data_IF_037855933359
#
_entry.id   IF_037855933359
#
_cell.length_a   1.000
_cell.length_b   1.000
_cell.length_c   1.000
_cell.angle_alpha   90.00
_cell.angle_beta   90.00
_cell.angle_gamma   90.00
#
_symmetry.space_group_name_H-M   'P 1'
#
loop_
_entity.id
_entity.type
_entity.pdbx_description
1 polymer ?
#
# COMPACT_ATOMS: atom_id res chain seq x y z
N UNK A 1 0.87 20.40 25.08
CA UNK A 1 1.29 20.79 23.23
C UNK A 1 0.62 20.61 22.82
N UNK A 2 0.06 21.84 21.40
CA UNK A 2 -1.18 21.43 21.07
C UNK A 2 -0.76 19.77 19.87
N UNK A 3 -1.48 18.78 20.41
CA UNK A 3 -2.03 17.63 19.63
C UNK A 3 -2.19 18.23 17.98
N UNK A 4 -1.80 17.18 16.98
CA UNK A 4 -2.53 18.07 15.78
C UNK A 4 -3.56 16.10 15.74
N UNK A 5 -4.56 17.24 15.24
CA UNK A 5 -5.53 15.49 14.91
C UNK A 5 -5.81 15.22 13.33
N UNK A 6 -5.73 14.31 12.93
CA UNK A 6 -5.79 13.87 11.32
C UNK A 6 -6.97 12.45 11.26
N UNK A 7 -7.52 12.57 10.04
CA UNK A 7 -8.29 11.50 10.02
C UNK A 7 -7.32 10.52 9.67
N UNK A 8 -7.79 9.03 10.11
CA UNK A 8 -6.40 8.11 10.10
C UNK A 8 -6.75 7.55 8.92
N UNK A 9 -5.31 6.90 8.73
CA UNK A 9 -4.81 6.69 7.10
C UNK A 9 -5.21 5.04 6.87
N UNK A 10 -5.60 5.20 5.48
CA UNK A 10 -6.10 4.52 4.47
C UNK A 10 -5.01 3.80 3.34
N UNK A 11 -4.44 2.37 4.18
CA UNK A 11 -3.25 2.07 3.14
C UNK A 11 -3.88 0.94 2.33
N UNK A 12 -4.20 1.16 0.73
CA UNK A 12 -4.10 0.79 -0.05
C UNK A 12 -3.39 -1.14 -0.48
N UNK A 13 -2.39 -0.66 0.05
CA UNK A 13 -1.06 -1.25 -0.65
C UNK A 13 -0.57 -2.31 0.58
N UNK A 14 -1.00 -3.49 1.02
CA UNK A 14 0.31 -4.16 1.91
C UNK A 14 0.17 -5.31 1.80
N UNK A 15 1.41 -6.98 1.80
CA UNK A 15 1.19 -7.60 2.14
C UNK A 15 1.75 -8.36 3.55
N UNK A 16 0.04 -8.26 4.24
CA UNK A 16 0.78 -9.30 5.74
C UNK A 16 1.03 -10.58 5.53
N UNK A 17 1.45 -11.50 4.50
CA UNK A 17 2.08 -12.49 4.36
C UNK A 17 0.99 -13.90 5.02
N UNK A 18 -0.22 -13.49 5.20
CA UNK A 18 -0.95 -14.47 6.15
C UNK A 18 -2.35 -15.01 5.11
N UNK A 19 -3.03 -15.99 4.26
CA UNK A 19 -1.86 -17.47 4.40
C UNK A 19 -0.31 -17.23 4.00
N UNK A 20 0.39 -18.38 4.83
CA UNK A 20 1.58 -19.06 4.19
C UNK A 20 2.97 -18.52 5.14
N UNK A 21 3.51 -17.59 4.29
CA UNK A 21 4.59 -17.12 4.82
C UNK A 21 4.55 -16.19 6.18
N UNK A 22 4.33 -16.94 7.15
CA UNK A 22 3.46 -15.90 8.73
C UNK A 22 4.86 -15.51 9.39
N UNK A 23 6.26 -16.05 9.08
CA UNK A 23 7.29 -16.03 10.01
C UNK A 23 7.92 -14.99 9.22
N UNK A 24 7.64 -14.12 8.05
CA UNK A 24 7.60 -12.67 7.48
C UNK A 24 6.94 -11.69 7.85
N UNK A 25 5.57 -11.98 8.12
CA UNK A 25 4.59 -11.09 8.69
C UNK A 25 3.03 -11.47 9.02
N UNK A 26 2.14 -11.48 10.00
CA UNK A 26 0.58 -11.87 10.06
C UNK A 26 -0.18 -11.13 10.28
N UNK A 27 -1.60 -11.09 9.79
CA UNK A 27 -2.59 -9.96 10.01
C UNK A 27 -2.44 -9.32 11.83
N UNK A 28 -1.56 -10.47 12.74
CA UNK A 28 -1.82 -9.67 14.00
C UNK A 28 -0.87 -8.75 14.44
N UNK A 29 -0.03 -8.93 13.51
CA UNK A 29 1.48 -8.41 13.51
C UNK A 29 1.88 -7.41 12.37
N UNK A 30 1.28 -7.34 11.29
CA UNK A 30 1.58 -6.14 10.21
C UNK A 30 0.07 -5.26 10.50
N UNK A 31 -0.93 -5.36 11.34
CA UNK A 31 -1.82 -4.90 11.73
C UNK A 31 -1.65 -3.92 13.04
N UNK A 32 -0.68 -4.68 13.63
CA UNK A 32 -0.59 -3.43 14.78
C UNK A 32 0.40 -3.05 14.34
N UNK A 33 1.43 -2.91 13.56
CA UNK A 33 2.57 -2.09 12.44
C UNK A 33 1.54 -0.98 11.54
N UNK A 34 0.22 -1.43 11.12
CA UNK A 34 -0.92 -0.50 10.56
C UNK A 34 -1.02 0.61 11.58
N UNK A 35 -1.49 0.54 12.89
CA UNK A 35 -2.35 1.27 13.86
C UNK A 35 -1.46 2.04 14.48
N UNK A 36 0.21 1.25 14.54
CA UNK A 36 1.25 1.72 15.86
C UNK A 36 1.75 3.15 14.72
N UNK A 37 1.55 3.33 13.29
CA UNK A 37 1.94 4.10 12.17
C UNK A 37 0.66 4.93 11.72
N UNK A 38 -0.31 5.32 12.36
CA UNK A 38 -1.62 5.54 11.95
C UNK A 38 -2.71 4.99 11.02
N UNK A 39 -2.12 3.59 10.48
CA UNK A 39 -3.40 3.38 9.81
C UNK A 39 -4.20 2.91 10.23
N UNK A 40 -5.64 3.14 9.98
CA UNK A 40 -7.01 2.33 10.30
C UNK A 40 -7.28 1.10 9.87
N UNK A 41 -7.29 1.11 8.36
CA UNK A 41 -7.65 0.24 7.45
C UNK A 41 -6.42 -0.07 6.17
N UNK A 42 -6.58 -1.46 5.88
CA UNK A 42 -5.43 -2.24 5.21
C UNK A 42 -6.34 -2.81 4.37
N UNK A 43 -5.34 -3.16 2.77
CA UNK A 43 -5.94 -3.96 1.73
C UNK A 43 -4.77 -4.76 1.94
N UNK A 44 -5.07 -5.69 1.25
CA UNK A 44 -4.02 -6.84 1.87
C UNK A 44 -3.97 -7.54 0.38
N UNK A 45 -2.62 -7.87 -0.50
CA UNK A 45 -2.86 -7.96 -1.75
C UNK A 45 -3.00 -9.95 -2.02
N UNK A 46 -3.02 -10.75 -3.19
CA UNK A 46 -3.35 -11.79 -3.14
C UNK A 46 -2.32 -12.14 -3.14
N UNK A 47 -0.78 -12.06 -3.30
CA UNK A 47 0.45 -12.95 -3.43
C UNK A 47 0.57 -13.50 -2.20
N UNK A 48 -0.25 -14.40 -1.29
CA UNK A 48 0.33 -15.19 -0.23
C UNK A 48 0.11 -16.86 -1.16
N UNK A 49 0.38 -17.24 0.15
CA UNK A 49 0.45 -18.77 -0.29
C UNK A 49 -0.55 -19.84 0.19
N UNK A 50 -1.41 -20.26 0.09
CA UNK A 50 -2.28 -19.76 -1.37
C UNK A 50 -2.43 -18.32 -1.87
N UNK A 51 -1.99 -17.86 -3.22
CA UNK A 51 -2.76 -16.81 -3.84
C UNK A 51 -3.85 -16.72 -3.71
N UNK A 52 -4.48 -15.57 -3.27
CA UNK A 52 -6.37 -15.26 -3.30
C UNK A 52 -6.47 -14.92 -4.79
N UNK A 53 -7.05 -16.18 -5.83
CA UNK A 53 -7.52 -16.12 -7.00
C UNK A 53 -8.93 -16.16 -7.17
N UNK A 54 -9.28 -16.79 -6.12
CA UNK A 54 -11.08 -17.27 -6.01
C UNK A 54 -11.48 -17.33 -4.85
N UNK A 55 -12.97 -17.81 -4.40
CA UNK A 55 -14.18 -17.68 -3.33
C UNK A 55 -13.24 -18.09 -2.33
N UNK A 56 -13.19 -19.54 -2.35
CA UNK A 56 -12.28 -20.70 -1.47
C UNK A 56 -11.17 -19.55 -0.53
N UNK A 57 -9.51 -19.30 -1.23
CA UNK A 57 -8.82 -18.62 -1.35
C UNK A 57 -9.06 -17.17 -0.02
N UNK A 58 -10.10 -16.46 -0.62
CA UNK A 58 -10.63 -15.51 -0.11
C UNK A 58 -11.51 -15.88 0.92
N UNK A 59 -12.17 -16.70 1.06
CA UNK A 59 -13.23 -16.88 2.97
C UNK A 59 -11.63 -17.62 3.58
N UNK A 60 -10.86 -18.36 3.23
CA UNK A 60 -9.71 -18.37 4.45
C UNK A 60 -9.13 -17.27 4.77
N UNK A 61 -8.99 -16.40 3.82
CA UNK A 61 -8.28 -15.17 4.04
C UNK A 61 -9.16 -14.42 5.21
N UNK A 62 -10.04 -13.88 4.58
CA UNK A 62 -11.52 -13.64 5.68
C UNK A 62 -11.02 -14.00 7.20
N UNK A 63 -11.18 -15.23 7.37
CA UNK A 63 -11.60 -16.14 8.44
C UNK A 63 -10.31 -16.10 9.22
N UNK A 64 -8.95 -15.88 8.42
CA UNK A 64 -7.92 -15.74 9.44
C UNK A 64 -7.76 -14.30 9.82
N UNK A 65 -8.01 -13.26 8.99
CA UNK A 65 -7.99 -11.83 9.93
C UNK A 65 -8.99 -11.71 10.55
N UNK A 66 -10.72 -11.79 10.64
CA UNK A 66 -11.62 -12.02 11.38
C UNK A 66 -10.88 -12.35 12.93
N UNK A 67 -9.50 -13.09 12.90
CA UNK A 67 -9.04 -13.87 14.57
C UNK A 67 -8.16 -12.63 14.66
N UNK A 68 -7.51 -12.25 13.73
CA UNK A 68 -6.15 -11.77 14.07
C UNK A 68 -6.02 -10.17 13.65
N UNK A 69 -6.61 -9.65 12.51
CA UNK A 69 -6.55 -8.31 12.36
C UNK A 69 -6.78 -7.36 13.46
N UNK A 70 -6.39 -6.32 13.94
CA UNK A 70 -6.15 -5.26 14.79
C UNK A 70 -7.03 -3.80 14.12
N UNK A 71 -6.81 -3.52 13.21
CA UNK A 71 -7.36 -2.57 12.25
C UNK A 71 -8.23 -3.09 10.64
N UNK A 72 -9.11 -2.46 10.14
CA UNK A 72 -9.98 -2.80 9.26
C UNK A 72 -9.22 -3.10 7.99
N UNK A 73 -10.28 -4.10 7.35
CA UNK A 73 -9.73 -4.73 6.09
C UNK A 73 -10.61 -5.27 5.25
N UNK A 74 -9.85 -5.37 4.15
CA UNK A 74 -10.21 -5.68 2.71
C UNK A 74 -9.27 -6.25 2.10
N UNK A 75 -9.65 -7.05 0.73
CA UNK A 75 -8.80 -7.75 -0.03
C UNK A 75 -9.01 -7.66 -1.67
N UNK A 76 -7.79 -8.36 -2.38
CA UNK A 76 -7.54 -7.82 -3.54
C UNK A 76 -7.88 -9.75 -4.12
N UNK A 77 -8.13 -9.66 -4.97
CA UNK A 77 -8.55 -11.23 -5.70
C UNK A 77 -7.14 -10.97 -7.03
N UNK A 78 -6.33 -11.83 -7.02
CA UNK A 78 -5.59 -11.84 -7.77
C UNK A 78 -5.61 -12.40 -8.98
N UNK A 79 -5.38 -11.39 -10.25
CA UNK A 79 -5.89 -11.92 -11.94
C UNK A 79 -4.79 -13.08 -11.84
N UNK A 80 -5.35 -13.95 -12.16
CA UNK A 80 -4.55 -15.08 -12.82
C UNK A 80 -4.59 -15.62 -14.63
N UNK A 81 -3.84 -17.02 -14.77
CA UNK A 81 -4.30 -17.60 -16.34
C UNK A 81 -5.70 -17.69 -16.44
N UNK A 82 -6.16 -18.38 -15.80
CA UNK A 82 -7.22 -18.96 -15.63
C UNK A 82 -8.68 -18.30 -14.93
N UNK A 83 -8.58 -17.36 -13.91
CA UNK A 83 -9.55 -17.27 -13.69
C UNK A 83 -10.15 -15.58 -14.02
N UNK A 84 -10.22 -15.67 -14.94
CA UNK A 84 -10.44 -14.03 -16.02
C UNK A 84 -12.77 -14.66 -16.37
N UNK A 85 -13.04 -16.04 -16.31
CA UNK A 85 -14.20 -15.88 -16.82
C UNK A 85 -14.99 -16.41 -15.20
N UNK A 86 -14.45 -16.54 -14.42
CA UNK A 86 -14.61 -17.34 -13.19
C UNK A 86 -15.70 -16.35 -12.08
N UNK A 87 -16.59 -16.96 -11.53
CA UNK A 87 -17.35 -15.92 -11.29
C UNK A 87 -16.64 -15.28 -9.70
N UNK A 88 -16.62 -14.12 -9.77
CA UNK A 88 -16.05 -12.84 -8.56
C UNK A 88 -16.97 -12.90 -7.43
N UNK A 89 -16.42 -13.34 -6.36
CA UNK A 89 -16.37 -13.16 -4.75
C UNK A 89 -17.39 -11.79 -4.72
N UNK A 90 -18.51 -11.92 -3.68
CA UNK A 90 -19.21 -10.24 -3.63
C UNK A 90 -18.73 -9.70 -2.35
N UNK A 91 -18.35 -10.59 -1.72
CA UNK A 91 -17.98 -9.73 -0.24
C UNK A 91 -16.28 -8.91 -0.30
N UNK A 92 -16.07 -8.29 0.39
CA UNK A 92 -14.81 -8.12 1.33
C UNK A 92 -14.14 -7.96 0.32
N UNK A 93 -14.20 -7.41 -1.29
CA UNK A 93 -13.16 -7.60 -2.14
C UNK A 93 -12.83 -6.12 -2.83
N UNK A 94 -11.43 -5.26 -1.92
CA UNK A 94 -11.09 -3.83 -3.09
C UNK A 94 -10.91 -3.76 -4.61
N UNK A 95 -11.03 -4.89 -4.77
CA UNK A 95 -10.77 -4.73 -6.55
C UNK A 95 -10.21 -6.27 -7.16
N UNK A 96 -9.37 -6.33 -8.35
CA UNK A 96 -8.87 -7.18 -9.11
C UNK A 96 -7.51 -6.72 -8.94
N UNK A 97 -6.42 -7.61 -8.46
CA UNK A 97 -4.75 -6.62 -8.64
C UNK A 97 -4.10 -7.18 -9.77
N UNK A 98 -3.75 -7.03 -10.66
CA UNK A 98 -3.04 -7.44 -11.96
C UNK A 98 -1.33 -7.46 -11.65
N UNK A 99 -0.57 -8.60 -11.86
CA UNK A 99 0.70 -8.01 -12.07
C UNK A 99 1.39 -8.16 -13.21
N UNK A 100 1.91 -7.45 -13.86
CA UNK A 100 1.99 -7.91 -15.55
C UNK A 100 3.43 -7.54 -15.65
N UNK A 101 4.49 -7.19 -14.47
CA UNK A 101 5.65 -7.41 -14.26
C UNK A 101 5.79 -8.81 -13.41
N UNK A 102 7.31 -8.70 -12.51
CA UNK A 102 7.73 -9.42 -11.57
C UNK A 102 6.80 -9.40 -10.16
N UNK A 103 6.82 -10.31 -9.97
CA UNK A 103 5.68 -11.18 -8.51
C UNK A 103 5.86 -11.95 -8.21
N UNK A 104 5.79 -12.10 -6.75
CA UNK A 104 6.01 -13.58 -5.74
C UNK A 104 4.58 -14.22 -6.57
N UNK A 105 5.07 -15.63 -6.65
CA UNK A 105 3.88 -16.99 -7.19
C UNK A 105 3.48 -16.96 -8.52
N UNK A 106 2.71 -17.75 -8.84
CA UNK A 106 1.90 -17.82 -10.34
C UNK A 106 1.30 -16.64 -10.92
N UNK A 107 0.66 -15.28 -9.91
CA UNK A 107 0.02 -14.56 -10.36
C UNK A 107 0.57 -13.45 -12.00
N UNK A 108 1.79 -13.51 -12.39
CA UNK A 108 2.27 -12.81 -13.22
C UNK A 108 1.46 -13.42 -14.36
N UNK A 109 0.71 -12.39 -15.25
CA UNK A 109 0.00 -12.11 -16.37
C UNK A 109 0.29 -11.32 -17.26
N UNK A 110 1.16 -11.86 -18.19
CA UNK A 110 2.08 -10.95 -19.85
C UNK A 110 1.05 -11.13 -20.65
N UNK A 111 0.32 -12.18 -21.19
CA UNK A 111 -0.14 -12.49 -22.27
C UNK A 111 -1.51 -11.44 -22.33
N UNK A 112 -1.49 -10.72 -23.43
CA UNK A 112 -2.57 -9.88 -24.10
C UNK A 112 -3.68 -10.39 -23.69
N UNK A 113 -3.83 -11.77 -24.67
CA UNK A 113 -5.27 -12.02 -24.28
C UNK A 113 -5.84 -12.57 -23.09
N UNK A 114 -5.08 -12.44 -22.36
CA UNK A 114 -5.61 -13.00 -20.70
C UNK A 114 -5.94 -11.70 -19.75
N UNK A 115 -4.86 -10.74 -20.37
CA UNK A 115 -5.29 -9.32 -20.03
C UNK A 115 -6.40 -8.48 -20.34
N UNK A 116 -7.38 -8.81 -21.59
CA UNK A 116 -7.65 -8.46 -22.59
C UNK A 116 -9.10 -8.95 -21.69
N UNK A 117 -9.09 -10.40 -21.71
CA UNK A 117 -10.22 -11.16 -20.99
C UNK A 117 -10.77 -10.36 -19.74
N UNK A 118 -9.50 -9.91 -18.84
CA UNK A 118 -10.18 -9.56 -17.21
C UNK A 118 -10.97 -8.50 -17.57
N UNK A 119 -10.11 -7.53 -18.58
CA UNK A 119 -10.50 -6.04 -18.63
C UNK A 119 -12.18 -5.82 -18.85
N UNK A 120 -12.34 -7.66 -19.90
CA UNK A 120 -13.74 -7.47 -20.40
C UNK A 120 -14.82 -8.15 -19.39
N UNK A 121 -14.21 -9.33 -18.41
CA UNK A 121 -15.18 -10.07 -17.45
C UNK A 121 -14.85 -9.43 -15.76
N UNK A 122 -14.46 -8.84 -15.58
CA UNK A 122 -14.37 -8.07 -14.33
C UNK A 122 -15.62 -6.86 -14.06
N UNK A 123 -16.31 -7.06 -12.91
CA UNK A 123 -17.29 -6.21 -12.94
C UNK A 123 -16.95 -4.60 -12.86
N UNK A 124 -18.05 -3.78 -13.71
CA UNK A 124 -17.79 -2.46 -14.03
C UNK A 124 -17.70 -1.58 -12.59
N UNK A 125 -17.80 -1.77 -11.99
CA UNK A 125 -18.09 -0.96 -10.18
C UNK A 125 -16.72 -0.87 -9.13
N UNK A 126 -15.82 -2.00 -9.66
CA UNK A 126 -15.20 -2.36 -9.26
C UNK A 126 -13.50 -2.07 -9.77
N UNK A 127 -12.65 -1.77 -9.07
CA UNK A 127 -11.04 -1.42 -9.65
C UNK A 127 -10.71 -2.21 -9.92
N UNK A 128 -9.55 -2.08 -10.66
CA UNK A 128 -8.46 -3.04 -11.34
C UNK A 128 -6.97 -1.96 -10.76
N UNK A 129 -6.68 -2.93 -9.76
CA UNK A 129 -5.21 -2.58 -9.11
C UNK A 129 -4.35 -2.95 -9.91
N UNK A 130 -3.03 -2.00 -10.95
CA UNK A 130 -1.96 -3.06 -11.57
C UNK A 130 -0.14 -2.60 -11.03
N UNK A 131 -0.09 -3.61 -10.63
CA UNK A 131 1.34 -3.79 -10.68
C UNK A 131 2.08 -3.79 -12.02
N UNK A 132 2.59 -2.25 -12.78
CA UNK A 132 2.95 -2.09 -14.06
C UNK A 132 4.21 -1.31 -14.02
N UNK A 133 5.54 -1.65 -14.56
CA UNK A 133 6.59 -0.59 -15.21
C UNK A 133 6.53 -0.45 -16.30
N UNK A 134 6.89 0.81 -16.58
CA UNK A 134 7.54 1.48 -17.60
C UNK A 134 6.49 0.98 -18.87
N UNK A 135 6.62 -0.09 -19.97
CA UNK A 135 5.77 -0.44 -20.82
C UNK A 135 4.52 -0.82 -20.24
N UNK A 136 4.76 -1.46 -19.20
CA UNK A 136 3.34 -1.98 -18.90
C UNK A 136 2.18 -1.28 -17.93
N UNK A 137 2.84 0.14 -17.63
CA UNK A 137 1.85 0.94 -17.46
C UNK A 137 1.32 2.03 -18.78
N UNK A 138 1.98 1.77 -20.03
CA UNK A 138 1.33 2.22 -20.79
C UNK A 138 0.12 1.31 -21.62
N UNK A 139 0.47 0.09 -21.34
CA UNK A 139 -0.69 -1.23 -21.76
C UNK A 139 -1.90 -1.29 -20.91
N UNK A 140 -1.64 -0.89 -19.80
CA UNK A 140 -3.17 -1.46 -18.81
C UNK A 140 -3.43 0.20 -18.80
N UNK A 141 -3.21 1.48 -19.14
CA UNK A 141 -3.76 2.12 -19.15
C UNK A 141 -4.51 2.58 -20.73
N UNK A 142 -3.45 1.96 -21.81
CA UNK A 142 -4.22 1.66 -23.11
C UNK A 142 -5.72 0.54 -22.90
N UNK A 143 -5.65 -0.49 -22.14
CA UNK A 143 -6.55 -1.03 -21.95
C UNK A 143 -7.68 -0.66 -21.32
N UNK A 144 -7.27 0.00 -20.10
CA UNK A 144 -8.04 0.64 -19.61
C UNK A 144 -9.41 1.71 -20.51
N UNK A 145 -8.34 2.28 -21.20
CA UNK A 145 -9.06 3.34 -22.37
C UNK A 145 -10.14 2.51 -23.42
N UNK A 146 -9.53 1.48 -24.04
CA UNK A 146 -10.17 0.46 -25.04
C UNK A 146 -11.56 0.00 -24.74
N UNK A 147 -11.51 -0.55 -22.76
CA UNK A 147 -12.83 -1.02 -22.95
C UNK A 147 -13.51 -0.42 -21.83
N UNK A 148 -13.54 1.30 -21.39
CA UNK A 148 -13.74 2.21 -21.17
C UNK A 148 -13.96 1.86 -19.12
N UNK A 149 -12.68 1.59 -18.67
CA UNK A 149 -12.55 0.68 -17.37
C UNK A 149 -11.71 1.55 -16.51
N UNK A 150 -12.31 1.75 -15.12
CA UNK A 150 -10.77 2.28 -14.25
C UNK A 150 -10.39 1.55 -14.08
N UNK A 151 -8.89 2.35 -13.52
CA UNK A 151 -7.60 1.21 -13.11
C UNK A 151 -6.63 1.94 -12.43
N UNK A 152 -5.92 1.59 -11.79
CA UNK A 152 -5.83 2.09 -10.80
C UNK A 152 -3.63 1.90 -11.06
N UNK A 153 -2.59 2.48 -11.33
CA UNK A 153 -1.38 2.05 -11.84
C UNK A 153 -0.86 2.19 -10.08
N UNK A 154 -0.63 0.74 -9.28
CA UNK A 154 0.67 0.72 -8.23
C UNK A 154 1.69 1.60 -8.67
N UNK A 155 2.07 1.95 -6.92
CA UNK A 155 3.61 2.37 -7.18
C UNK A 155 4.74 2.87 -8.23
N UNK A 156 4.24 3.94 -8.64
CA UNK A 156 4.73 4.74 -9.68
C UNK A 156 5.88 5.42 -8.96
N UNK A 157 7.23 5.06 -9.92
CA UNK A 157 7.93 5.15 -9.42
C UNK A 157 9.12 6.28 -10.19
N UNK A 158 8.72 6.14 -11.58
CA UNK A 158 10.03 7.02 -12.54
C UNK A 158 9.00 8.07 -13.11
N UNK A 159 9.89 9.28 -13.23
CA UNK A 159 9.72 9.83 -13.99
C UNK A 159 8.56 10.21 -15.26
N UNK A 160 9.20 9.08 -16.25
CA UNK A 160 8.09 8.87 -17.42
C UNK A 160 6.67 7.77 -17.04
N UNK A 161 6.74 7.55 -15.89
CA UNK A 161 5.29 6.97 -15.97
C UNK A 161 4.63 7.82 -15.15
N UNK A 162 5.34 8.84 -14.20
CA UNK A 162 4.28 10.10 -13.70
C UNK A 162 3.45 10.69 -14.91
N UNK A 163 4.52 10.83 -15.43
CA UNK A 163 4.15 12.09 -16.91
C UNK A 163 3.53 11.33 -17.60
N UNK A 164 3.49 9.92 -17.76
CA UNK A 164 2.13 9.22 -18.82
C UNK A 164 0.80 9.47 -18.16
N UNK A 165 1.24 9.25 -16.64
CA UNK A 165 -0.31 8.96 -16.20
C UNK A 165 -1.11 10.50 -15.87
N UNK A 166 0.13 11.52 -16.07
CA UNK A 166 -0.40 13.00 -16.04
C UNK A 166 -1.31 13.31 -17.48
N UNK A 167 -0.49 13.11 -18.53
CA UNK A 167 -0.89 13.03 -19.91
C UNK A 167 -2.28 12.31 -20.34
N UNK A 168 -1.98 10.92 -19.73
CA UNK A 168 -3.47 10.18 -19.58
C UNK A 168 -4.88 10.77 -19.07
N UNK A 169 -4.59 10.95 -17.84
CA UNK A 169 -5.92 12.44 -17.29
C UNK A 169 -6.29 12.90 -17.87
N UNK A 170 -5.21 13.92 -18.16
CA UNK A 170 -5.83 15.40 -19.18
C UNK A 170 -6.16 15.15 -20.33
N UNK A 171 -6.55 13.69 -20.75
CA UNK A 171 -6.90 12.92 -21.95
C UNK A 171 -8.38 12.44 -21.50
N UNK A 172 -8.55 12.53 -20.50
CA UNK A 172 -9.98 12.03 -20.08
C UNK A 172 -9.76 10.43 -19.84
N UNK A 173 -8.68 10.04 -19.54
CA UNK A 173 -8.22 8.16 -19.21
C UNK A 173 -8.77 7.91 -17.62
N UNK A 174 -9.66 7.37 -17.20
CA UNK A 174 -10.20 6.94 -15.68
C UNK A 174 -8.91 6.27 -15.10
N UNK A 175 -7.93 7.08 -14.97
CA UNK A 175 -6.76 6.05 -14.24
C UNK A 175 -6.18 7.08 -13.06
N UNK A 176 -6.38 6.44 -12.32
CA UNK A 176 -5.56 6.61 -10.47
C UNK A 176 -4.07 6.13 -10.64
N UNK A 177 -3.45 6.82 -9.53
CA UNK A 177 -1.95 6.20 -9.19
C UNK A 177 -2.01 6.50 -7.33
N UNK A 178 -0.92 5.28 -7.23
CA UNK A 178 -0.37 6.22 -5.73
C UNK A 178 1.21 5.96 -6.18
N UNK A 179 1.90 6.65 -5.21
CA UNK A 179 3.36 6.24 -4.86
C UNK A 179 3.57 5.66 -3.69
N UNK A 180 4.88 5.49 -3.29
CA UNK A 180 5.26 4.57 -2.00
C UNK A 180 6.11 6.10 -1.43
N UNK A 181 6.09 5.78 0.28
CA UNK A 181 6.90 6.76 0.65
C UNK A 181 8.51 6.43 0.33
N UNK A 182 8.68 5.08 0.15
CA UNK A 182 10.51 4.88 -0.65
C UNK A 182 10.69 5.63 -2.00
N UNK A 183 9.69 5.24 -2.82
CA UNK A 183 10.32 6.15 -3.88
C UNK A 183 10.24 7.59 -3.93
N UNK A 184 9.65 7.98 -3.07
CA UNK A 184 9.57 9.57 -2.25
C UNK A 184 10.51 10.15 -1.79
N UNK A 185 11.26 9.09 -0.75
CA UNK A 185 12.49 9.59 0.14
C UNK A 185 13.82 8.77 -0.07
N UNK A 186 13.67 8.05 -0.70
CA UNK A 186 14.97 7.46 -1.52
C UNK A 186 15.21 6.95 -3.16
N UNK A 187 16.10 6.73 -3.30
CA UNK A 187 16.84 6.94 -4.57
C UNK A 187 17.66 5.46 -4.84
N UNK A 188 18.34 5.45 -6.05
CA UNK A 188 19.30 4.24 -6.26
C UNK A 188 20.47 4.45 -5.83
N UNK A 189 20.55 5.71 -4.91
CA UNK A 189 22.22 5.85 -4.31
C UNK A 189 21.67 5.26 -2.74
N UNK A 190 20.59 5.46 -2.07
CA UNK A 190 20.29 4.51 -0.90
C UNK A 190 20.37 3.41 -1.15
N UNK A 191 19.94 2.95 -2.64
CA UNK A 191 19.85 1.59 -2.74
C UNK A 191 21.54 0.66 -3.01
N UNK A 192 22.45 1.68 -3.40
CA UNK A 192 23.70 1.21 -3.50
C UNK A 192 24.07 1.04 -1.89
N UNK A 193 23.83 1.95 -0.94
CA UNK A 193 23.97 1.45 0.26
C UNK A 193 23.51 0.38 1.48
N UNK A 194 21.91 0.60 1.22
CA UNK A 194 20.98 -0.22 1.42
C UNK A 194 21.76 -2.03 1.32
N UNK A 195 22.30 -1.91 -0.21
CA UNK A 195 22.39 -3.38 -0.62
C UNK A 195 21.11 -4.44 -0.87
N UNK A 196 21.17 -5.75 -0.06
CA UNK A 196 20.11 -6.67 0.02
C UNK A 196 18.81 -5.67 0.48
N UNK A 197 19.00 -4.72 1.30
CA UNK A 197 17.60 -4.08 1.90
C UNK A 197 17.20 -2.88 1.57
N UNK A 198 17.72 -2.77 -0.23
CA UNK A 198 17.48 -1.79 -1.36
C UNK A 198 16.71 -2.55 -1.91
N UNK A 199 16.60 -3.69 -2.47
CA UNK A 199 15.97 -4.57 -3.24
C UNK A 199 14.18 -4.62 -3.02
N UNK A 200 13.76 -3.72 -4.18
CA UNK A 200 12.59 -3.38 -4.26
C UNK A 200 11.97 -3.39 -5.89
N UNK A 201 10.13 -3.50 -5.64
CA UNK A 201 9.78 -3.39 -6.98
C UNK A 201 8.77 -2.59 -7.07
N UNK A 202 8.56 -1.13 -8.00
CA UNK A 202 10.08 -0.99 -8.85
C UNK A 202 10.78 -0.51 -8.07
N UNK A 203 12.55 -0.81 -8.90
CA UNK A 203 13.24 -0.77 -8.26
C UNK A 203 13.65 0.89 -8.10
N UNK A 204 13.94 1.55 -7.00
CA UNK A 204 14.16 3.07 -6.42
C UNK A 204 14.92 3.48 -7.45
N UNK A 205 14.00 5.09 -8.04
CA UNK A 205 15.04 5.73 -9.36
C UNK A 205 16.12 6.41 -8.77
N UNK A 206 16.40 7.55 -9.80
CA UNK A 206 17.46 8.28 -9.62
C UNK A 206 16.91 9.63 -8.59
N UNK A 207 17.54 10.59 -8.47
CA UNK A 207 16.68 11.46 -8.05
C UNK A 207 15.58 12.53 -8.59
N UNK A 208 16.16 12.38 -10.38
CA UNK A 208 15.20 13.04 -11.51
C UNK A 208 13.73 12.44 -11.13
N UNK A 209 14.18 11.00 -10.92
CA UNK A 209 12.83 10.49 -10.60
C UNK A 209 11.63 10.61 -9.69
N UNK A 210 13.01 10.59 -8.51
CA UNK A 210 11.95 11.22 -7.07
C UNK A 210 11.69 12.52 -7.27
N UNK A 211 12.40 13.64 -7.71
CA UNK A 211 11.92 14.80 -7.55
C UNK A 211 10.49 15.42 -8.18
N UNK A 212 10.77 14.67 -9.45
CA UNK A 212 9.37 14.55 -10.99
C UNK A 212 8.01 14.12 -9.77
N UNK A 213 7.77 12.62 -8.75
CA UNK A 213 7.13 12.47 -7.50
C UNK A 213 6.96 13.70 -7.19
N UNK A 214 7.26 14.37 -6.65
CA UNK A 214 7.44 15.47 -5.68
C UNK A 214 6.62 16.53 -6.54
N UNK A 215 7.71 16.97 -7.75
CA UNK A 215 6.80 17.72 -8.32
C UNK A 215 5.23 17.50 -9.15
N UNK A 216 5.27 16.19 -9.12
CA UNK A 216 3.77 15.90 -9.76
C UNK A 216 3.02 15.41 -8.34
N UNK A 217 2.69 15.64 -7.15
CA UNK A 217 1.87 15.53 -6.01
C UNK A 217 -0.11 15.58 -6.45
N UNK A 218 0.19 16.31 -7.18
CA UNK A 218 -1.35 16.92 -7.72
C UNK A 218 -1.59 15.82 -8.18
N UNK A 219 -1.06 15.44 -9.35
CA UNK A 219 -1.10 14.35 -10.63
C UNK A 219 -1.32 12.55 -9.39
N UNK A 220 -0.99 12.46 -8.71
CA UNK A 220 -0.55 11.26 -7.20
C UNK A 220 -2.14 11.18 -6.72
N UNK A 221 -3.18 10.07 -6.74
CA UNK A 221 -3.94 9.93 -6.20
C UNK A 221 -3.98 9.24 -4.47
N UNK A 222 -3.04 8.82 -4.21
CA UNK A 222 -2.96 7.88 -2.98
C UNK A 222 -1.08 7.66 -2.85
N UNK A 223 -0.92 8.14 -1.70
CA UNK A 223 0.63 7.19 -0.84
C UNK A 223 0.69 5.92 -0.60
N UNK A 224 0.43 4.85 -0.76
CA UNK A 224 0.45 3.81 -0.33
C UNK A 224 1.72 2.84 0.30
N UNK A 225 1.82 2.24 1.22
CA UNK A 225 3.11 1.68 2.05
C UNK A 225 4.19 0.76 0.99
N UNK A 226 3.06 0.16 0.16
CA UNK A 226 3.49 -1.40 -0.29
C UNK A 226 4.52 -2.00 0.52
N UNK A 227 3.63 -1.97 1.94
CA UNK A 227 4.41 -3.03 2.96
C UNK A 227 4.71 -4.43 2.55
N UNK A 228 5.58 -4.59 2.38
CA UNK A 228 6.50 -5.95 1.79
C UNK A 228 7.62 -6.43 2.62
N UNK A 229 7.22 -7.11 4.24
CA UNK A 229 7.74 -7.48 4.77
C UNK A 229 8.66 -8.58 4.82
N UNK A 230 9.91 -8.79 4.63
CA UNK A 230 11.00 -10.08 4.78
C UNK A 230 11.99 -10.35 6.19
N UNK A 231 12.43 -11.18 6.58
CA UNK A 231 13.11 -11.23 7.00
C UNK A 231 14.66 -10.35 7.04
N UNK A 232 15.26 -10.02 7.92
CA UNK A 232 16.70 -9.86 8.05
C UNK A 232 17.58 -10.77 7.03
N UNK A 233 17.67 -11.92 7.14
CA UNK A 233 18.08 -13.65 7.12
C UNK A 233 18.03 -13.23 5.20
N UNK A 234 16.77 -13.21 5.41
CA UNK A 234 16.02 -13.24 3.59
C UNK A 234 16.77 -11.82 2.84
N UNK A 235 16.76 -11.16 3.95
CA UNK A 235 17.24 -9.46 2.82
C UNK A 235 18.90 -9.82 2.56
N UNK A 236 19.91 -10.42 3.48
CA UNK A 236 21.11 -10.44 3.69
C UNK A 236 21.70 -11.94 2.78
N UNK A 237 20.89 -12.13 2.20
CA UNK A 237 20.80 -14.07 1.58
C UNK A 237 21.26 -13.53 0.29
N UNK A 238 21.96 -14.43 -0.46
CA UNK A 238 22.46 -14.68 -1.65
C UNK A 238 21.32 -13.92 -2.75
N UNK A 239 20.01 -14.19 -2.92
CA UNK A 239 18.99 -13.81 -3.54
C UNK A 239 18.12 -12.90 -2.89
N UNK A 240 18.48 -11.72 -2.29
CA UNK A 240 17.05 -10.85 -1.45
C UNK A 240 16.53 -10.69 -2.42
N UNK A 241 14.63 -11.08 -1.65
CA UNK A 241 13.58 -10.81 -2.23
C UNK A 241 13.28 -9.00 -2.32
N UNK A 242 12.75 -8.99 -3.53
CA UNK A 242 12.51 -7.38 -3.76
C UNK A 242 11.18 -7.49 -2.16
N UNK A 243 11.09 -5.99 -1.54
CA UNK A 243 10.10 -5.67 -0.64
C UNK A 243 10.87 -4.96 0.57
N UNK A 244 9.89 -3.92 1.15
CA UNK A 244 10.56 -3.38 2.41
C UNK A 244 9.04 -2.97 3.19
N UNK A 245 9.37 -3.45 4.49
CA UNK A 245 8.44 -2.65 5.38
C UNK A 245 7.75 -1.11 5.39
N UNK A 246 6.76 -0.82 5.46
CA UNK A 246 6.69 0.85 5.47
C UNK A 246 5.70 0.86 6.35
N UNK A 247 4.70 0.49 6.53
CA UNK A 247 3.63 0.54 7.46
C UNK A 247 4.03 1.72 8.49
N UNK A 248 4.81 1.43 9.18
CA UNK A 248 5.12 2.42 10.49
C UNK A 248 5.96 3.70 9.98
N UNK A 249 6.58 3.73 9.09
CA UNK A 249 7.59 4.88 8.53
C UNK A 249 6.41 5.52 7.66
N UNK A 250 5.87 5.48 7.31
CA UNK A 250 4.72 6.42 6.12
C UNK A 250 4.27 7.46 6.48
N UNK A 251 3.72 7.47 8.07
CA UNK A 251 3.62 8.43 8.16
C UNK A 251 4.11 9.87 8.56
N UNK A 252 4.96 8.95 10.03
CA UNK A 252 6.29 10.00 10.48
C UNK A 252 7.22 10.50 9.04
N UNK A 253 7.17 10.21 7.69
CA UNK A 253 8.18 10.42 6.47
C UNK A 253 7.32 11.68 5.97
N UNK A 254 5.83 11.73 6.03
CA UNK A 254 5.05 12.47 5.65
C UNK A 254 5.04 13.61 6.60
N UNK A 255 4.79 13.63 7.81
CA UNK A 255 4.60 14.12 8.43
C UNK A 255 6.30 14.90 8.37
N UNK A 256 7.04 14.77 8.32
CA UNK A 256 8.36 15.27 8.66
C UNK A 256 8.60 16.28 7.19
N UNK A 257 8.28 15.58 5.88
CA UNK A 257 7.86 16.45 4.83
C UNK A 257 7.10 18.19 4.70
N UNK A 258 6.06 17.39 5.30
CA UNK A 258 4.70 18.75 5.40
C UNK A 258 5.62 19.77 6.42
N UNK A 259 5.97 19.53 7.69
CA UNK A 259 6.36 20.26 8.94
C UNK A 259 7.66 21.12 7.89
N UNK A 260 8.34 20.48 7.12
CA UNK A 260 9.22 21.11 6.15
C UNK A 260 8.72 21.84 5.25
N UNK A 261 7.90 22.22 4.99
CA UNK A 261 6.94 22.84 3.70
C UNK A 261 6.77 22.20 2.05
N UNK A 262 7.16 20.86 2.04
CA UNK A 262 7.07 20.21 0.91
C UNK A 262 5.89 19.74 0.55
N UNK A 263 4.98 19.73 1.74
CA UNK A 263 3.31 19.44 1.20
C UNK A 263 2.57 20.24 1.97
N UNK A 264 1.20 20.60 1.64
CA UNK A 264 0.06 20.79 2.90
C UNK A 264 -0.47 19.35 3.80
N UNK A 265 -1.13 20.42 4.95
CA UNK A 265 -2.16 19.75 5.12
C UNK A 265 -2.93 19.04 4.33
N UNK A 266 -3.22 19.66 3.57
CA UNK A 266 -4.63 19.48 2.34
C UNK A 266 -4.45 18.00 1.93
N UNK A 267 -3.07 18.38 1.26
CA UNK A 267 -1.98 17.33 0.30
C UNK A 267 -2.05 15.57 1.45
N UNK A 268 -1.63 16.03 2.26
CA UNK A 268 -1.44 14.47 3.15
C UNK A 268 -2.78 14.00 3.54
N UNK A 269 -3.83 14.18 3.87
CA UNK A 269 -5.24 13.86 3.81
C UNK A 269 -5.70 13.53 2.33
N UNK A 270 -5.85 14.14 1.62
CA UNK A 270 -5.82 13.57 0.17
C UNK A 270 -5.01 12.46 -0.27
N UNK A 271 -4.01 12.58 -0.05
CA UNK A 271 -3.06 11.21 -0.36
C UNK A 271 -2.87 10.17 0.66
N UNK A 272 -3.77 10.10 1.78
CA UNK A 272 -3.43 9.05 2.71
C UNK A 272 -4.72 8.62 3.08
N UNK A 273 -5.82 9.40 2.63
CA UNK A 273 -6.74 9.20 3.51
C UNK A 273 -8.34 9.27 2.52
N UNK A 274 -8.43 10.50 1.89
CA UNK A 274 -9.17 10.63 1.16
C UNK A 274 -9.18 10.21 -0.56
N UNK A 275 -8.07 10.21 -1.08
CA UNK A 275 -8.01 9.52 -2.09
C UNK A 275 -8.19 7.95 -2.23
N UNK A 276 -7.22 7.30 -1.33
CA UNK A 276 -7.28 5.85 -0.95
C UNK A 276 -8.74 5.15 -1.02
N UNK A 277 -9.82 6.17 -0.21
CA UNK A 277 -11.04 6.04 -0.07
C UNK A 277 -11.29 6.12 -1.01
N UNK A 278 -11.59 7.10 -1.83
CA UNK A 278 -12.40 7.19 -3.68
C UNK A 278 -11.82 6.19 -4.34
N UNK A 279 -10.74 5.74 -4.36
CA UNK A 279 -10.08 4.45 -5.30
C UNK A 279 -10.70 3.54 -4.97
N UNK A 280 -11.18 2.88 -3.74
CA UNK A 280 -11.71 1.79 -2.79
C UNK A 280 -13.11 1.92 -3.22
N UNK A 281 -13.73 2.68 -3.46
CA UNK A 281 -15.18 3.61 -3.44
C UNK A 281 -16.23 2.92 -1.71
N UNK A 282 -15.38 3.36 -0.76
CA UNK A 282 -15.66 3.52 0.65
C UNK A 282 -15.90 4.56 1.00
N UNK A 283 -16.59 4.46 2.26
CA UNK A 283 -16.49 5.46 3.12
C UNK A 283 -16.24 4.90 4.58
N UNK A 284 -15.13 6.12 5.01
CA UNK A 284 -13.97 5.62 6.04
C UNK A 284 -14.61 5.50 7.27
N UNK A 285 -14.13 4.34 8.04
CA UNK A 285 -14.72 4.38 9.21
C UNK A 285 -15.20 5.31 10.31
N UNK A 286 -16.02 5.63 10.75
CA UNK A 286 -16.78 6.85 11.67
C UNK A 286 -16.07 6.79 13.17
N UNK A 287 -15.92 7.64 13.50
CA UNK A 287 -15.11 7.99 15.26
C UNK A 287 -13.77 7.24 14.36
N UNK A 288 -13.00 7.41 13.72
CA UNK A 288 -11.41 6.95 13.77
C UNK A 288 -10.25 8.11 13.11
N UNK A 289 -9.65 8.62 13.78
CA UNK A 289 -8.63 9.71 13.91
C UNK A 289 -7.41 9.21 14.75
N UNK A 290 -6.32 9.57 14.05
CA UNK A 290 -4.81 9.98 14.43
C UNK A 290 -4.67 11.26 15.28
N UNK A 291 -3.62 11.13 16.60
CA UNK A 291 -3.57 12.23 16.94
C UNK A 291 -1.98 12.12 17.54
N UNK A 292 -1.39 13.27 16.97
CA UNK A 292 0.10 13.33 16.15
C UNK A 292 0.54 14.64 17.50
N UNK A 293 1.93 14.26 17.89
CA UNK A 293 2.60 15.19 18.33
C UNK A 293 3.92 15.74 16.99
N UNK A 294 3.25 17.09 16.42
CA UNK A 294 4.41 17.56 15.96
C UNK A 294 5.32 18.35 16.14
N UNK A 295 5.70 18.31 17.19
CA UNK A 295 7.23 19.24 17.96
C UNK A 295 7.98 17.96 18.41
N UNK A 296 7.86 16.55 18.26
CA UNK A 296 8.49 15.43 18.57
C UNK A 296 9.49 15.26 17.67
N UNK A 297 10.83 15.13 17.67
CA UNK A 297 11.63 14.81 16.63
C UNK A 297 12.45 13.08 17.55
N UNK A 298 12.64 12.68 16.38
CA UNK A 298 13.32 11.01 16.70
C UNK A 298 13.77 10.47 15.63
N UNK A 299 14.92 9.17 15.93
CA UNK A 299 15.25 8.94 14.39
C UNK A 299 14.10 7.63 14.46
N UNK A 300 14.31 7.17 13.31
CA UNK A 300 13.71 5.92 13.05
C UNK A 300 14.23 4.95 13.08
N UNK A 301 14.50 3.65 14.02
CA UNK A 301 14.82 2.40 13.79
C UNK A 301 14.08 1.25 13.99
N UNK A 302 14.26 0.23 12.96
CA UNK A 302 13.96 -0.78 12.73
C UNK A 302 13.32 -1.54 13.86
N UNK A 303 14.36 -1.77 14.61
CA UNK A 303 13.74 -2.52 16.36
C UNK A 303 12.94 -2.50 17.22
N UNK A 304 12.81 -1.18 16.93
CA UNK A 304 11.72 -0.09 17.76
C UNK A 304 10.29 -0.70 16.97
N UNK A 305 10.30 -0.94 15.75
CA UNK A 305 8.90 -1.16 14.92
C UNK A 305 8.15 -2.33 15.71
N UNK A 306 6.95 -2.37 15.03
CA UNK A 306 6.08 -3.92 15.60
C UNK A 306 5.92 -4.43 14.19
N UNK A 307 6.30 -4.40 13.38
CA UNK A 307 6.26 -5.50 11.98
C UNK A 307 7.62 -6.24 12.09
N UNK A 308 6.97 -7.91 12.00
CA UNK A 308 8.01 -9.23 12.38
C UNK A 308 9.25 -8.98 12.31
N UNK A 309 9.97 -8.13 10.71
CA UNK A 309 11.13 -8.03 10.30
C UNK A 309 12.49 -7.53 10.91
N UNK A 310 11.71 -6.49 12.05
CA UNK A 310 12.46 -5.57 12.77
C UNK A 310 13.36 -4.69 11.91
N UNK A 311 13.51 -4.10 10.90
CA UNK A 311 14.37 -3.41 9.89
C UNK A 311 13.42 -2.14 9.15
N UNK A 312 13.95 -1.42 8.68
CA UNK A 312 13.31 -0.65 7.50
C UNK A 312 14.76 0.00 6.94
N UNK A 313 14.10 0.42 5.39
CA UNK A 313 15.10 1.38 4.76
C UNK A 313 15.54 2.75 4.68
N UNK A 314 14.74 3.19 6.33
CA UNK A 314 14.56 4.36 6.83
C UNK A 314 15.61 4.53 7.97
N UNK A 315 16.35 3.20 8.23
CA UNK A 315 17.23 3.38 9.39
C UNK A 315 18.30 4.59 9.66
N UNK A 316 18.20 5.43 10.72
CA UNK A 316 19.03 6.35 10.82
C UNK A 316 18.13 7.69 10.49
N UNK A 317 17.04 7.55 9.81
CA UNK A 317 16.61 8.86 9.30
C UNK A 317 16.03 9.81 10.31
N UNK A 318 16.39 11.19 10.76
CA UNK A 318 15.59 12.21 11.61
C UNK A 318 14.60 12.39 10.99
N UNK A 319 13.10 12.14 11.74
CA UNK A 319 11.92 12.20 11.89
C UNK A 319 11.26 13.80 12.42
N UNK A 320 10.79 14.49 12.39
CA UNK A 320 9.67 15.12 12.97
C UNK A 320 7.99 15.31 12.82
N UNK A 321 7.36 14.86 13.58
CA UNK A 321 5.74 14.18 13.98
C UNK A 321 5.14 12.98 14.57
N UNK A 322 5.21 12.61 15.69
CA UNK A 322 5.03 11.56 16.27
C UNK A 322 3.50 10.99 16.73
N UNK A 323 3.28 9.71 15.87
CA UNK A 323 1.67 8.98 16.50
C UNK A 323 1.97 9.04 17.79
N UNK A 324 1.08 9.65 18.67
CA UNK A 324 1.12 9.47 20.01
C UNK A 324 -0.33 8.73 20.52
N UNK A 325 -1.60 8.63 19.82
CA UNK A 325 -2.69 7.71 20.02
C UNK A 325 -3.42 7.49 18.39
N UNK A 326 -4.21 6.23 18.77
CA UNK A 326 -4.84 6.31 17.57
C UNK A 326 -6.38 5.61 17.84
N UNK A 327 -7.78 6.50 17.31
CA UNK A 327 -8.88 6.13 17.89
C UNK A 327 -9.61 5.39 16.30
N UNK A 328 -10.38 4.48 16.36
CA UNK A 328 -10.95 3.71 15.47
C UNK A 328 -12.26 2.74 16.36
N UNK A 329 -13.32 3.69 15.47
CA UNK A 329 -14.91 3.28 15.82
C UNK A 329 -14.91 3.79 17.48
N UNK A 330 -14.06 4.92 17.90
CA UNK A 330 -14.43 5.58 18.75
C UNK A 330 -13.62 5.28 20.06
N UNK A 331 -13.02 4.14 19.46
CA UNK A 331 -12.19 3.40 20.43
C UNK A 331 -10.50 3.66 20.40
N UNK A 332 -10.15 3.95 21.72
CA UNK A 332 -8.26 3.95 21.63
C UNK A 332 -7.97 2.74 21.31
N UNK A 333 -6.96 2.55 19.92
CA UNK A 333 -6.73 1.06 20.24
C UNK A 333 -4.92 1.28 19.89
N UNK A 334 -4.61 2.73 20.14
CA UNK A 334 -2.90 2.63 20.14
C UNK A 334 -2.90 3.87 20.96
N UNK A 335 -1.59 3.79 21.76
CA UNK A 335 -1.47 4.95 22.75
C UNK A 335 0.42 4.84 22.83
N UNK A 336 0.86 6.03 22.44
CA UNK A 336 2.28 5.96 23.16
C UNK A 336 3.28 4.92 23.15
N UNK A 337 3.21 4.09 21.61
CA UNK A 337 4.24 2.68 21.27
C UNK A 337 3.44 1.33 21.62
N UNK A 338 2.02 2.03 22.33
CA UNK A 338 1.49 0.59 22.74
C UNK A 338 0.11 0.10 21.67
N UNK A 339 0.36 -0.80 21.13
CA UNK A 339 -1.14 -1.50 20.75
C UNK A 339 -1.92 -1.87 21.96
N UNK A 340 -2.98 -1.27 21.70
CA UNK A 340 -4.01 -1.46 22.71
C UNK A 340 -5.12 -2.05 22.28
N UNK A 341 -5.41 -2.42 20.85
CA UNK A 341 -6.53 -3.49 20.23
C UNK A 341 -5.95 -4.50 20.43
N UNK A 342 -7.08 -5.48 20.58
CA UNK A 342 -6.82 -6.76 21.06
C UNK A 342 -6.84 -7.61 19.46
N UNK A 343 -6.35 -8.67 19.18
CA UNK A 343 -6.51 -9.41 17.80
C UNK A 343 -7.67 -10.01 17.62
N UNK A 344 -8.10 -9.94 15.87
CA UNK A 344 -9.71 -9.53 15.94
C UNK A 344 -10.24 -8.97 16.03
N UNK A 345 -9.87 -7.81 16.75
CA UNK A 345 -10.88 -6.49 16.78
C UNK A 345 -11.00 -5.85 15.70
N UNK A 346 -10.07 -5.84 14.53
CA UNK A 346 -10.32 -5.29 12.99
C UNK A 346 -11.85 -5.82 12.25
N UNK A 347 -12.09 -4.84 11.58
CA UNK A 347 -13.64 -5.54 11.07
C UNK A 347 -13.47 -5.50 9.39
N UNK A 348 -13.93 -5.92 8.58
CA UNK A 348 -14.22 -6.37 7.26
C UNK A 348 -14.22 -4.71 6.80
N UNK A 349 -13.95 -3.68 5.76
CA UNK A 349 -14.61 -3.01 5.39
C UNK A 349 -15.73 -2.83 4.45
N UNK A 350 -16.72 -1.59 4.64
CA UNK A 350 -17.98 -1.80 3.21
C UNK A 350 -17.72 -1.25 2.22
N UNK A 351 -17.48 -1.97 1.35
CA UNK A 351 -17.22 -0.95 -0.04
C UNK A 351 -18.53 -0.98 -0.68
N UNK A 352 -18.48 0.46 -1.33
CA UNK A 352 -20.00 0.96 -1.85
C UNK A 352 -19.62 0.08 -3.69
#
# INVERSE_FOLDING_TARGET
MPTLELPGLIDIHVHLRDPGATHKEDFSTGTAAALAGGVLAVVDMPNNTPPTVDESTLQQKIDLARKKARCDFAFYLGASTSNATQPVPDHHLAGLKMYLDETYGPLRVRDLGTLMAHFRSWPRNRPIAAHAEGLSTAIVIGLAQLYDRRVHVCHVSRRVEIELVKQSKERGAKVTCEVTPHHLFLTEDDAKTLGGYGQMKPPLGKEEDRDSLWANLVVIDAVASDHAPHTKEEKEGKTPPPGVPGLETSLPLLLDARIRGQLSLEQLVRLTHDGPARILGIQPPEGAYVEVDPEVSYVLRGVELHTKCQWTPFEGMSVQGRVQKVYLRGTKVYEDGQVLAPPGSGQPLVLV
#
